data_IF_139054745491
#
_entry.id   IF_139054745491
#
_cell.length_a   1.000
_cell.length_b   1.000
_cell.length_c   1.000
_cell.angle_alpha   90.00
_cell.angle_beta   90.00
_cell.angle_gamma   90.00
#
_symmetry.space_group_name_H-M   'P 1'
#
loop_
_entity.id
_entity.type
_entity.pdbx_description
1 polymer ?
#
# COMPACT_ATOMS: atom_id res chain seq x y z
N UNK A 1 -4.99 3.71 2.70
CA UNK A 1 -3.54 4.12 2.43
C UNK A 1 -3.73 5.28 1.95
N UNK A 2 -5.03 5.81 1.21
CA UNK A 2 -4.96 7.21 0.74
C UNK A 2 -4.75 8.62 1.79
N UNK A 3 -5.12 8.00 2.97
CA UNK A 3 -4.96 9.05 4.24
C UNK A 3 -3.42 9.18 4.10
N UNK A 4 -2.52 7.70 4.21
CA UNK A 4 -0.79 8.09 4.26
C UNK A 4 -0.76 9.10 3.15
N UNK A 5 -1.52 8.76 1.77
CA UNK A 5 -1.23 9.26 0.79
C UNK A 5 -1.04 10.89 1.22
N UNK A 6 -2.45 11.17 0.96
CA UNK A 6 -3.03 12.63 1.22
C UNK A 6 -2.03 13.10 2.36
N UNK A 7 -2.03 12.92 3.50
CA UNK A 7 -1.24 13.52 4.50
C UNK A 7 0.34 13.50 4.55
N UNK A 8 1.07 13.17 3.38
CA UNK A 8 2.46 12.90 2.95
C UNK A 8 2.14 13.93 1.80
N UNK A 9 1.31 14.20 0.93
CA UNK A 9 0.96 15.07 -0.29
C UNK A 9 0.96 16.33 0.61
N UNK A 10 -0.30 16.43 1.85
CA UNK A 10 -0.12 17.53 1.79
C UNK A 10 1.00 18.31 2.46
N UNK A 11 2.14 18.10 2.97
CA UNK A 11 3.49 17.99 3.65
C UNK A 11 4.54 18.67 2.48
N UNK A 12 4.15 17.68 1.65
CA UNK A 12 5.67 17.28 0.47
C UNK A 12 5.50 17.85 -1.15
N UNK A 13 4.21 17.59 -0.93
CA UNK A 13 3.27 18.21 -2.06
C UNK A 13 2.60 19.08 -2.36
N UNK A 14 2.19 20.24 -1.81
CA UNK A 14 1.51 20.96 -1.57
C UNK A 14 0.97 21.95 -3.18
N UNK A 15 2.03 21.72 -3.98
CA UNK A 15 1.35 22.10 -5.51
C UNK A 15 0.22 20.71 -6.09
N UNK A 16 0.01 19.65 -5.54
CA UNK A 16 -0.90 18.75 -5.75
C UNK A 16 -2.42 19.39 -5.72
N UNK A 17 -2.37 20.15 -4.85
CA UNK A 17 -4.05 20.89 -4.42
C UNK A 17 -3.94 21.98 -4.62
N UNK A 18 -3.03 22.24 -5.32
CA UNK A 18 -3.59 23.95 -6.30
C UNK A 18 -4.62 23.70 -7.42
N UNK A 19 -4.72 22.92 -8.10
CA UNK A 19 -5.22 22.45 -9.20
C UNK A 19 -7.12 22.97 -9.06
N UNK A 20 -7.46 23.71 -8.97
CA UNK A 20 -8.86 24.19 -8.47
C UNK A 20 -10.13 23.30 -8.93
N UNK A 21 -9.83 22.41 -10.33
CA UNK A 21 -10.32 21.30 -11.15
C UNK A 21 -10.42 20.40 -9.69
N UNK A 22 -9.90 20.29 -9.13
CA UNK A 22 -9.36 18.70 -8.09
C UNK A 22 -9.92 19.13 -6.72
N UNK A 23 -11.24 18.87 -6.54
CA UNK A 23 -11.77 18.47 -5.05
C UNK A 23 -11.07 17.80 -4.51
N UNK A 24 -10.15 17.86 -3.68
CA UNK A 24 -9.35 16.75 -3.31
C UNK A 24 -9.41 17.64 -1.58
N UNK A 25 -10.27 17.94 -1.17
CA UNK A 25 -10.73 18.58 -0.03
C UNK A 25 -10.52 17.92 1.23
N UNK A 26 -10.11 16.53 1.23
CA UNK A 26 -10.13 15.42 2.31
C UNK A 26 -9.45 14.04 1.66
N UNK A 27 -8.34 13.70 2.82
CA UNK A 27 -8.15 11.62 2.08
C UNK A 27 -9.38 11.22 1.53
N UNK A 28 -10.66 11.23 1.95
CA UNK A 28 -11.70 10.19 1.23
C UNK A 28 -11.79 10.56 -0.28
N UNK A 29 -11.57 11.96 -0.65
CA UNK A 29 -11.73 12.72 -1.92
C UNK A 29 -10.92 11.99 -2.78
N UNK A 30 -9.68 11.17 -2.30
CA UNK A 30 -8.36 10.79 -3.60
C UNK A 30 -8.37 9.24 -3.38
N UNK A 31 -9.00 8.82 -4.42
CA UNK A 31 -8.91 7.13 -4.78
C UNK A 31 -7.39 7.06 -4.76
N UNK A 32 -6.58 5.46 -4.16
CA UNK A 32 -5.12 5.33 -4.44
C UNK A 32 -4.67 5.31 -5.34
N UNK A 33 -5.56 4.92 -6.92
CA UNK A 33 -4.75 4.99 -7.97
C UNK A 33 -4.41 6.61 -8.42
N UNK A 34 -5.27 7.48 -8.37
CA UNK A 34 -5.10 8.95 -8.21
C UNK A 34 -3.41 9.33 -7.83
N UNK A 35 -3.41 8.58 -6.67
CA UNK A 35 -1.93 9.37 -5.83
C UNK A 35 -0.92 8.41 -6.48
N UNK A 36 -1.30 6.97 -6.89
CA UNK A 36 -0.31 6.45 -8.09
C UNK A 36 0.14 7.24 -8.88
N UNK A 37 -0.61 7.92 -9.59
CA UNK A 37 -0.80 8.90 -10.90
C UNK A 37 0.20 10.17 -10.30
N UNK A 38 -0.38 10.66 -9.69
CA UNK A 38 0.52 11.72 -8.76
C UNK A 38 2.05 11.47 -8.34
N UNK A 39 2.38 10.00 -7.71
CA UNK A 39 3.50 10.08 -7.56
C UNK A 39 4.35 9.69 -8.48
N UNK A 40 3.94 8.92 -10.20
CA UNK A 40 4.26 8.61 -11.42
C UNK A 40 4.88 9.84 -11.87
N UNK A 41 4.10 11.38 -11.58
CA UNK A 41 4.74 12.45 -11.95
C UNK A 41 6.31 12.58 -11.84
N UNK A 42 6.84 13.01 -12.47
CA UNK A 42 8.44 13.35 -12.87
C UNK A 42 9.48 13.91 -11.37
N UNK A 43 8.99 14.87 -11.29
CA UNK A 43 9.42 15.61 -9.70
C UNK A 43 9.04 14.92 -8.73
N UNK A 44 7.61 14.37 -8.49
CA UNK A 44 6.96 13.83 -7.21
C UNK A 44 7.95 12.58 -7.24
N UNK A 45 7.81 11.97 -8.49
CA UNK A 45 9.05 10.43 -8.01
C UNK A 45 9.64 10.54 -8.06
N UNK A 46 10.71 11.74 -8.39
CA UNK A 46 12.04 12.05 -7.58
C UNK A 46 12.18 12.42 -6.38
N UNK A 47 11.34 13.17 -5.80
CA UNK A 47 11.40 13.73 -4.24
C UNK A 47 11.21 12.54 -3.79
N UNK A 48 9.68 11.33 -3.79
CA UNK A 48 9.69 10.23 -3.21
C UNK A 48 10.86 9.19 -3.59
N UNK A 49 11.45 9.47 -4.51
CA UNK A 49 12.62 7.97 -4.40
C UNK A 49 14.28 8.28 -3.76
N UNK A 50 14.21 10.02 -3.67
CA UNK A 50 15.31 10.26 -2.94
C UNK A 50 15.13 9.86 -1.29
N UNK A 51 13.52 9.92 -1.21
CA UNK A 51 13.21 9.73 0.59
C UNK A 51 13.74 8.16 1.11
N UNK A 52 12.91 7.12 -0.04
CA UNK A 52 13.12 5.95 0.04
C UNK A 52 14.60 5.46 -0.13
N UNK A 53 15.62 5.97 -0.83
CA UNK A 53 16.54 6.06 -0.38
C UNK A 53 17.57 6.18 0.77
N UNK A 54 17.20 7.43 0.83
CA UNK A 54 17.54 7.96 2.56
C UNK A 54 17.26 7.38 3.54
N UNK A 55 16.09 6.57 3.71
CA UNK A 55 15.44 5.98 4.31
C UNK A 55 16.09 4.27 4.30
N UNK A 56 16.77 4.17 3.21
CA UNK A 56 17.82 2.51 2.98
C UNK A 56 16.66 1.58 2.41
N UNK A 57 15.80 2.35 1.78
CA UNK A 57 14.31 1.35 1.61
C UNK A 57 14.63 0.49 0.59
N UNK A 58 15.10 -1.16 0.35
CA UNK A 58 15.80 -2.07 -0.48
C UNK A 58 14.77 -2.37 -1.65
N UNK A 59 13.20 -1.71 -1.45
CA UNK A 59 12.57 -1.75 -2.79
C UNK A 59 12.44 -1.07 -3.75
N UNK A 60 12.35 -1.17 -4.75
CA UNK A 60 12.29 -0.73 -6.47
C UNK A 60 10.81 0.34 -5.93
N UNK A 61 10.85 1.77 -5.61
CA UNK A 61 9.81 2.79 -5.73
C UNK A 61 8.79 2.32 -7.11
N UNK A 62 8.91 2.18 -8.04
CA UNK A 62 7.83 2.28 -9.15
C UNK A 62 7.26 0.77 -9.12
N UNK A 63 7.79 -0.62 -8.63
CA UNK A 63 7.46 -1.98 -8.17
C UNK A 63 6.27 -1.16 -6.94
N UNK A 64 6.84 -0.52 -5.91
CA UNK A 64 5.99 -0.44 -4.43
C UNK A 64 4.63 0.02 -5.57
N UNK A 65 4.74 1.57 -6.06
CA UNK A 65 3.62 2.53 -6.56
C UNK A 65 2.58 1.24 -7.44
N UNK A 66 3.06 0.38 -8.45
CA UNK A 66 2.63 -0.60 -9.26
C UNK A 66 1.84 -1.45 -8.51
N UNK A 67 2.37 -1.60 -7.17
CA UNK A 67 1.80 -2.97 -5.93
C UNK A 67 0.73 -1.93 -5.50
N UNK A 68 0.93 -0.71 -4.89
CA UNK A 68 -0.25 -0.40 -4.56
C UNK A 68 -1.64 -0.14 -5.69
N UNK A 69 -1.60 -0.02 -7.08
CA UNK A 69 -2.38 -0.06 -8.20
C UNK A 69 -3.08 -1.20 -8.08
N UNK A 70 -2.51 -2.55 -7.63
CA UNK A 70 -2.59 -3.88 -8.27
C UNK A 70 -3.97 -4.05 -6.54
N UNK A 71 -3.18 -3.88 -5.50
CA UNK A 71 -3.71 -4.02 -4.34
C UNK A 71 -5.46 -2.89 -4.92
N UNK A 72 -5.47 -1.87 -5.13
CA UNK A 72 -6.65 -1.52 -5.40
C UNK A 72 -7.85 -1.89 -6.22
N UNK A 73 -6.74 -2.71 -6.98
CA UNK A 73 -7.50 -3.22 -9.06
C UNK A 73 -7.94 -4.87 -7.86
N UNK A 74 -7.28 -5.56 -6.82
CA UNK A 74 -7.66 -6.21 -6.47
C UNK A 74 -9.01 -6.20 -5.70
N UNK A 75 -8.75 -5.30 -5.15
CA UNK A 75 -10.15 -4.79 -3.81
C UNK A 75 -12.04 -4.38 -4.82
N UNK A 76 -11.66 -3.44 -5.85
CA UNK A 76 -12.76 -3.23 -6.55
C UNK A 76 -13.27 -3.97 -7.21
N UNK A 77 -12.54 -4.96 -7.84
CA UNK A 77 -12.89 -5.70 -8.46
C UNK A 77 -13.04 -7.06 -8.14
N UNK A 78 -12.77 -7.73 -6.72
CA UNK A 78 -12.68 -8.81 -5.84
C UNK A 78 -12.51 -9.96 -6.40
N UNK A 79 -10.98 -9.98 -7.25
CA UNK A 79 -10.49 -10.82 -8.33
C UNK A 79 -10.13 -11.85 -7.22
N UNK A 80 -10.09 -13.22 -7.24
CA UNK A 80 -9.53 -14.25 -6.59
C UNK A 80 -7.75 -13.86 -6.31
N UNK A 81 -7.18 -13.33 -5.33
CA UNK A 81 -5.69 -13.36 -5.08
C UNK A 81 -5.24 -14.27 -3.88
N UNK A 82 -3.73 -14.99 -4.74
CA UNK A 82 -3.66 -15.88 -3.45
C UNK A 82 -2.69 -15.61 -2.61
N UNK A 83 -2.76 -16.15 -1.42
CA UNK A 83 -2.25 -16.38 -0.43
C UNK A 83 -0.22 -15.43 -0.59
N UNK A 84 0.08 -16.27 -1.22
CA UNK A 84 1.85 -15.64 -1.99
C UNK A 84 1.32 -13.75 -2.36
N UNK A 85 0.27 -13.69 -3.31
CA UNK A 85 -0.06 -12.20 -4.09
C UNK A 85 -0.35 -11.07 -2.67
N UNK A 86 -1.14 -11.73 -1.93
CA UNK A 86 -1.67 -11.48 -0.36
C UNK A 86 -0.48 -10.51 0.92
N UNK A 87 0.36 -11.60 0.76
CA UNK A 87 2.04 -11.39 1.26
C UNK A 87 2.50 -10.65 0.42
N UNK A 88 2.90 -10.60 -0.37
CA UNK A 88 3.58 -9.32 -1.24
C UNK A 88 3.13 -8.01 -1.10
N UNK A 89 2.10 -8.01 -1.67
CA UNK A 89 0.89 -6.89 -1.58
C UNK A 89 1.20 -6.07 0.42
N UNK A 90 1.33 -6.92 1.15
CA UNK A 90 0.92 -6.20 2.37
C UNK A 90 2.56 -5.78 2.62
N UNK A 91 3.47 -6.59 2.11
CA UNK A 91 5.25 -6.43 2.50
C UNK A 91 4.97 -5.02 1.78
N UNK A 92 4.96 -4.74 0.36
CA UNK A 92 4.71 -3.77 -0.20
C UNK A 92 4.58 -2.37 0.28
N UNK A 93 3.06 -2.92 0.81
CA UNK A 93 1.60 -1.66 1.34
C UNK A 93 3.13 -1.43 2.74
N UNK A 94 3.40 -1.72 3.58
CA UNK A 94 4.78 -1.64 4.74
C UNK A 94 5.54 -1.07 4.38
N UNK A 95 6.38 -1.63 3.18
CA UNK A 95 7.34 -0.52 2.68
C UNK A 95 7.43 0.55 1.96
N UNK A 96 6.13 0.87 1.16
CA UNK A 96 5.46 2.18 1.11
C UNK A 96 4.89 2.97 1.93
N UNK A 97 4.49 2.68 2.96
CA UNK A 97 4.31 3.57 4.08
C UNK A 97 5.20 4.00 4.93
N UNK A 98 6.22 3.16 5.22
CA UNK A 98 7.92 3.31 5.72
C UNK A 98 7.78 4.88 5.07
N UNK A 99 8.02 4.61 3.84
CA UNK A 99 8.83 5.69 2.60
C UNK A 99 7.86 7.07 3.06
N UNK A 100 6.69 6.78 3.34
CA UNK A 100 5.61 8.17 3.58
C UNK A 100 5.87 8.65 5.11
N UNK A 101 7.19 7.87 5.67
CA UNK A 101 7.82 8.72 6.98
C UNK A 101 5.99 9.68 7.80
N UNK A 102 4.73 8.93 7.86
CA UNK A 102 4.01 9.22 8.87
C UNK A 102 4.44 8.92 10.19
N UNK A 103 4.71 10.53 10.91
CA UNK A 103 4.99 10.46 12.24
C UNK A 103 3.87 9.72 13.41
N UNK A 104 2.61 9.81 12.40
CA UNK A 104 1.67 8.81 13.50
C UNK A 104 1.65 7.40 13.56
N UNK A 105 2.56 6.57 12.79
CA UNK A 105 2.37 5.11 12.47
C UNK A 105 1.23 4.43 12.39
N UNK A 106 0.14 5.27 12.65
CA UNK A 106 -1.33 4.31 12.40
C UNK A 106 -1.68 3.54 11.06
N UNK A 107 -1.45 3.95 10.14
CA UNK A 107 -1.67 3.00 8.91
C UNK A 107 -0.36 2.02 9.17
N UNK A 108 0.55 1.98 9.30
CA UNK A 108 1.77 1.09 9.82
C UNK A 108 0.97 -0.07 10.89
N UNK A 109 0.18 0.35 12.08
CA UNK A 109 -0.13 -0.30 12.85
C UNK A 109 -1.11 -1.17 12.63
N UNK A 110 -2.05 -0.49 11.75
CA UNK A 110 -3.19 -1.66 11.17
C UNK A 110 -3.15 -2.52 10.07
N UNK A 111 -1.93 -1.92 9.31
CA UNK A 111 -1.27 -2.96 8.27
C UNK A 111 -1.10 -4.44 9.09
N UNK A 112 -0.11 -3.79 10.03
CA UNK A 112 0.65 -5.10 11.08
C UNK A 112 -0.46 -6.01 11.49
N UNK A 113 -1.88 -5.12 12.57
CA UNK A 113 -2.85 -5.43 12.77
C UNK A 113 -3.71 -6.55 11.93
N UNK A 114 -4.50 -5.88 10.48
CA UNK A 114 -4.66 -6.79 9.43
C UNK A 114 -3.96 -8.10 8.99
N UNK A 115 -2.86 -8.18 8.57
CA UNK A 115 -1.46 -8.77 8.54
C UNK A 115 -1.52 -10.10 9.52
N UNK A 116 -1.49 -9.79 10.33
CA UNK A 116 -1.31 -10.44 11.95
C UNK A 116 -2.69 -11.47 12.12
N UNK A 117 -4.05 -10.65 11.48
CA UNK A 117 -5.24 -11.76 12.07
C UNK A 117 -4.94 -12.82 10.23
N UNK A 118 -4.66 -12.02 9.25
CA UNK A 118 -4.79 -12.86 7.88
C UNK A 118 -3.83 -13.81 8.50
N UNK A 119 -2.67 -13.43 8.76
CA UNK A 119 -1.49 -14.82 8.77
C UNK A 119 -2.01 -15.81 9.14
N UNK A 120 -2.69 -15.77 10.94
CA UNK A 120 -3.40 -17.08 11.40
C UNK A 120 -4.46 -17.67 10.41
N UNK A 121 -4.90 -17.30 9.50
CA UNK A 121 -6.30 -17.83 9.03
C UNK A 121 -5.35 -18.70 7.90
N UNK A 122 -4.70 -18.22 7.32
CA UNK A 122 -3.85 -18.55 6.47
C UNK A 122 -3.20 -20.05 7.04
N UNK A 123 -2.38 -20.14 8.16
CA UNK A 123 -1.99 -20.95 9.09
C UNK A 123 -3.36 -22.08 9.10
N UNK A 124 -4.27 -21.81 9.61
CA UNK A 124 -5.40 -22.37 9.64
C UNK A 124 -5.38 -23.29 8.85
N UNK A 125 -5.88 -22.53 7.97
CA UNK A 125 -6.44 -22.89 6.45
C UNK A 125 -5.32 -24.27 5.64
N UNK A 126 -3.43 -24.11 5.75
CA UNK A 126 -2.68 -24.83 5.65
C UNK A 126 -2.55 -26.10 6.05
N UNK A 127 -2.98 -25.32 8.02
CA UNK A 127 -2.90 -27.01 8.82
C UNK A 127 -4.28 -28.09 8.31
N UNK A 128 -5.61 -27.55 7.82
CA UNK A 128 -6.30 -28.14 7.70
C UNK A 128 -6.46 -28.81 6.53
N UNK A 129 -5.63 -28.54 5.22
CA UNK A 129 -5.44 -28.94 4.07
C UNK A 129 -4.30 -30.29 4.33
N UNK A 130 -3.61 -30.21 5.17
CA UNK A 130 -2.85 -30.98 5.86
C UNK A 130 -3.04 -32.31 6.07
N UNK A 131 -4.23 -32.19 6.63
CA UNK A 131 -4.57 -33.87 7.17
C UNK A 131 -4.79 -34.83 5.98
N UNK A 132 -4.00 -36.00 5.80
CA UNK A 132 -3.82 -36.76 4.65
C UNK A 132 -5.32 -37.38 4.90
N UNK A 133 -5.90 -37.68 3.58
CA UNK A 133 -7.02 -38.72 2.98
C UNK A 133 -7.14 -39.75 4.40
N UNK A 134 -8.43 -40.39 4.97
CA UNK A 134 -8.48 -41.39 5.65
C UNK A 134 -7.86 -43.05 4.83
N UNK A 135 -7.14 -43.69 5.86
CA UNK A 135 -6.51 -45.10 5.27
C UNK A 135 -7.17 -45.62 4.82
N UNK A 136 -7.28 -46.42 3.39
CA UNK A 136 -8.07 -47.48 2.53
C UNK A 136 -8.95 -48.44 3.61
#
# INVERSE_FOLDING_TARGET
MEEACFSFAEKNLPEVFEDPDKEWDCPEAVELNAWVAVFFQRDNFRRLDDLSQYIGNEHNLGDLLESMKQIRHAAVHRHRVTVTSIKIFVQDAIAFCRILNLKDGTCLKELYAIWGAASLQIDEVYKSRACPPPEP
#
